data_IF_294646849373
#
_entry.id   IF_294646849373
#
_cell.length_a   1.000
_cell.length_b   1.000
_cell.length_c   1.000
_cell.angle_alpha   90.00
_cell.angle_beta   90.00
_cell.angle_gamma   90.00
#
_symmetry.space_group_name_H-M   'P 1'
#
loop_
_entity.id
_entity.type
_entity.pdbx_description
1 polymer ?
#
# COMPACT_ATOMS: atom_id res chain seq x y z
N UNK A 1 -10.48 -13.63 8.20
CA UNK A 1 -9.87 -12.44 7.82
C UNK A 1 -8.48 -12.62 6.92
N UNK A 2 -7.74 -13.32 6.47
CA UNK A 2 -7.33 -13.42 5.13
C UNK A 2 -7.75 -12.99 3.93
N UNK A 3 -9.02 -13.21 3.55
CA UNK A 3 -9.70 -12.96 2.69
C UNK A 3 -9.92 -11.32 2.52
N UNK A 4 -10.36 -10.43 3.88
CA UNK A 4 -10.55 -9.44 3.83
C UNK A 4 -9.09 -8.45 3.93
N UNK A 5 -7.93 -8.91 4.36
CA UNK A 5 -6.67 -8.73 4.35
C UNK A 5 -6.23 -8.56 3.23
N UNK A 6 -6.32 -9.90 2.22
CA UNK A 6 -5.66 -9.79 1.07
C UNK A 6 -6.30 -9.06 -0.25
N UNK A 7 -7.78 -8.76 -0.16
CA UNK A 7 -8.37 -7.68 -0.42
C UNK A 7 -7.82 -6.53 -0.90
N UNK A 8 -7.96 -6.02 0.55
CA UNK A 8 -7.07 -4.85 0.70
C UNK A 8 -6.20 -4.79 0.25
N UNK A 9 -5.27 -5.57 0.83
CA UNK A 9 -3.29 -5.80 0.25
C UNK A 9 -3.09 -5.53 -1.24
N UNK A 10 -4.15 -6.26 -2.27
CA UNK A 10 -4.51 -6.17 -3.88
C UNK A 10 -4.44 -4.69 -4.16
N UNK A 11 -5.46 -4.13 -3.47
CA UNK A 11 -5.48 -2.61 -3.61
C UNK A 11 -4.33 -1.59 -3.67
N UNK A 12 -3.91 -1.86 -2.08
CA UNK A 12 -2.88 -0.88 -1.30
C UNK A 12 -1.61 -1.12 -1.95
N UNK A 13 -1.35 -1.89 -2.62
CA UNK A 13 0.32 -2.56 -3.00
C UNK A 13 -0.04 -1.92 -4.37
N UNK A 14 -0.31 -1.77 -5.09
CA UNK A 14 -0.54 -1.36 -6.87
C UNK A 14 -0.64 0.17 -6.34
N UNK A 15 -1.41 0.89 -5.59
CA UNK A 15 -1.87 2.53 -5.26
C UNK A 15 -0.30 3.41 -4.24
N UNK A 16 0.13 2.44 -3.37
CA UNK A 16 1.49 2.78 -2.85
C UNK A 16 2.69 2.85 -3.65
N UNK A 17 2.53 1.93 -4.15
CA UNK A 17 3.51 1.71 -5.47
C UNK A 17 3.46 2.82 -6.28
N UNK A 18 2.24 3.05 -7.29
CA UNK A 18 2.39 3.83 -7.86
C UNK A 18 2.39 5.29 -7.16
N UNK A 19 2.33 5.63 -6.28
CA UNK A 19 2.56 7.39 -5.65
C UNK A 19 3.50 7.70 -5.50
N UNK A 20 4.92 6.11 -5.19
CA UNK A 20 5.81 6.28 -4.76
C UNK A 20 7.04 7.18 -6.34
N UNK A 21 6.31 6.00 -6.86
CA UNK A 21 6.93 5.91 -8.59
C UNK A 21 6.75 7.42 -9.01
N UNK A 22 5.41 7.87 -8.85
CA UNK A 22 4.90 9.33 -8.90
C UNK A 22 5.80 10.27 -8.66
N UNK A 23 6.09 10.24 -7.01
CA UNK A 23 6.76 10.96 -6.26
C UNK A 23 8.21 11.03 -6.65
N UNK A 24 9.17 10.05 -7.19
CA UNK A 24 10.16 10.27 -7.94
C UNK A 24 10.24 10.40 -8.62
N UNK A 25 9.62 10.52 -10.01
CA UNK A 25 9.34 11.05 -11.53
C UNK A 25 9.66 12.89 -11.04
N UNK A 26 7.97 13.23 -10.33
CA UNK A 26 8.14 14.43 -9.89
C UNK A 26 9.44 14.99 -9.18
N UNK A 27 10.46 14.31 -8.79
CA UNK A 27 11.62 14.69 -8.12
C UNK A 27 12.70 14.79 -9.40
N UNK A 28 12.04 14.53 -11.04
CA UNK A 28 13.59 14.17 -11.72
C UNK A 28 14.33 12.81 -12.07
N UNK A 29 14.10 11.82 -11.23
CA UNK A 29 14.76 10.72 -10.86
C UNK A 29 13.85 9.55 -11.93
N UNK A 30 14.43 9.26 -13.03
CA UNK A 30 14.11 8.66 -14.08
C UNK A 30 15.26 7.36 -14.42
N UNK A 31 16.16 6.97 -13.34
CA UNK A 31 16.54 6.23 -12.78
C UNK A 31 15.47 4.54 -13.08
N UNK A 32 15.69 3.96 -13.49
CA UNK A 32 15.34 2.24 -13.43
C UNK A 32 15.27 1.41 -12.19
N UNK A 33 16.37 1.56 -11.52
CA UNK A 33 16.76 1.24 -10.39
C UNK A 33 15.96 1.82 -9.26
N UNK A 34 15.98 2.96 -9.41
CA UNK A 34 15.17 3.50 -8.29
C UNK A 34 13.60 3.54 -7.94
N UNK A 35 13.39 3.43 -9.60
CA UNK A 35 12.02 2.93 -9.77
C UNK A 35 11.50 1.93 -9.16
N UNK A 36 12.41 0.95 -9.59
CA UNK A 36 11.98 -0.54 -8.65
C UNK A 36 11.92 -0.80 -7.48
N UNK A 37 13.46 0.29 -6.95
CA UNK A 37 13.14 0.33 -5.48
C UNK A 37 12.10 1.04 -4.62
N UNK A 38 11.32 2.22 -5.42
CA UNK A 38 9.88 2.95 -4.92
C UNK A 38 8.68 1.59 -5.17
N UNK A 39 8.68 0.85 -6.48
CA UNK A 39 7.98 -0.23 -5.71
C UNK A 39 8.10 -1.28 -5.16
N UNK A 40 9.09 -1.76 -5.09
CA UNK A 40 9.11 -2.59 -3.91
C UNK A 40 8.84 -2.13 -2.33
N UNK A 41 9.68 -0.73 -1.96
CA UNK A 41 9.26 -0.06 -0.94
C UNK A 41 7.46 -0.04 -1.02
N UNK A 42 7.06 0.18 -1.97
CA UNK A 42 5.65 0.74 -2.14
C UNK A 42 4.58 -0.59 -1.28
N UNK A 43 4.81 -2.17 -1.91
CA UNK A 43 4.60 -3.24 -1.74
C UNK A 43 4.56 -3.72 -0.97
N UNK A 44 6.07 -3.30 0.29
CA UNK A 44 6.40 -3.86 1.50
C UNK A 44 5.15 -2.81 2.62
N UNK A 45 5.52 -1.35 2.27
CA UNK A 45 4.16 -0.54 3.27
C UNK A 45 3.30 -0.64 3.17
N UNK A 46 2.27 -1.49 1.96
CA UNK A 46 1.08 -1.90 1.62
C UNK A 46 0.92 -3.16 2.79
N UNK A 47 1.56 -4.20 3.54
CA UNK A 47 1.47 -4.87 4.32
C UNK A 47 0.90 -4.11 5.46
N UNK A 48 1.84 -3.47 6.64
CA UNK A 48 1.07 -2.53 7.31
C UNK A 48 -0.13 -2.04 7.32
N UNK A 49 0.17 -1.45 6.23
CA UNK A 49 -1.42 -0.63 5.77
C UNK A 49 -2.85 -1.31 5.91
N UNK A 50 -2.51 -2.68 4.98
CA UNK A 50 -3.93 -3.66 4.70
C UNK A 50 -4.15 -4.38 6.39
N UNK A 51 -2.72 -4.40 7.15
CA UNK A 51 -3.62 -4.59 9.10
C UNK A 51 -3.93 -3.93 9.68
N UNK A 52 -3.46 -2.28 9.18
CA UNK A 52 -4.77 -1.26 10.08
C UNK A 52 -5.63 -1.41 9.71
N UNK A 53 -6.31 -1.22 8.20
CA UNK A 53 -7.17 -1.20 7.36
C UNK A 53 -8.28 -2.25 8.15
N UNK A 54 -7.99 -2.96 7.89
CA UNK A 54 -8.93 -4.80 8.31
C UNK A 54 -8.92 -4.51 9.33
N UNK A 55 -8.26 -4.07 10.78
CA UNK A 55 -8.49 -3.84 11.99
C UNK A 55 -9.68 -2.80 12.28
N UNK A 56 -9.64 -1.70 11.55
CA UNK A 56 -10.46 -1.15 11.90
C UNK A 56 -12.01 -1.49 10.97
N UNK A 57 -11.63 -1.92 10.10
CA UNK A 57 -12.76 -2.52 9.72
C UNK A 57 -13.59 -4.09 10.36
N UNK A 58 -12.57 -4.21 10.73
CA UNK A 58 -13.39 -5.66 11.53
C UNK A 58 -13.86 -5.06 13.04
N UNK A 59 -13.49 -4.19 13.81
CA UNK A 59 -13.60 -3.49 15.15
C UNK A 59 -15.01 -3.61 14.97
N UNK A 60 -15.65 -3.96 16.43
CA UNK A 60 -17.03 -4.23 16.57
C UNK A 60 -17.44 -2.84 16.10
N UNK A 61 -18.32 -2.78 15.34
CA UNK A 61 -19.34 -1.57 15.16
C UNK A 61 -20.70 -1.40 16.49
N UNK A 62 -19.92 -0.73 17.91
CA UNK A 62 -20.96 -0.70 19.09
C UNK A 62 -21.78 0.55 17.97
N UNK A 63 -23.25 -0.30 17.39
CA UNK A 63 -24.16 0.09 17.10
C UNK A 63 -25.02 0.91 18.23
N UNK A 64 -24.95 2.40 18.25
CA UNK A 64 -25.62 2.92 19.32
C UNK A 64 -27.13 2.87 18.99
#
# INVERSE_FOLDING_TARGET
>A
MLKLFGAIYVLAAPTLMGVLIIALLTMNRFDSTQILIAAIVGAALAVPVAALITKQISAPKRRA
#
